data_IF_918577616505
#
_entry.id   IF_918577616505
#
_cell.length_a   1.000
_cell.length_b   1.000
_cell.length_c   1.000
_cell.angle_alpha   90.00
_cell.angle_beta   90.00
_cell.angle_gamma   90.00
#
_symmetry.space_group_name_H-M   'P 1'
#
loop_
_entity.id
_entity.type
_entity.pdbx_description
1 polymer ?
#
# COMPACT_ATOMS: atom_id res chain seq x y z
N UNK A 1 -4.64 11.97 -0.56
CA UNK A 1 -3.64 10.80 -0.47
C UNK A 1 -4.80 9.80 -1.65
N UNK A 2 -4.57 9.04 -2.16
CA UNK A 2 -5.60 8.32 -2.83
C UNK A 2 -5.90 6.95 -2.74
N UNK A 3 -6.62 6.16 -2.86
CA UNK A 3 -7.00 4.41 -2.18
C UNK A 3 -6.10 3.99 -1.87
N UNK A 4 -4.75 3.96 -3.12
CA UNK A 4 -3.67 3.17 -3.82
C UNK A 4 -2.52 3.79 -3.12
N UNK A 5 -2.25 4.52 -2.40
CA UNK A 5 -0.99 5.13 -1.92
C UNK A 5 -1.79 5.06 -0.07
N UNK A 6 -2.35 4.38 0.32
CA UNK A 6 -2.93 3.88 1.39
C UNK A 6 -2.61 2.45 1.23
N UNK A 7 -3.10 1.79 0.46
CA UNK A 7 -2.80 0.40 0.76
C UNK A 7 -1.69 0.31 0.36
N UNK A 8 -0.78 0.78 -0.62
CA UNK A 8 0.42 0.27 -0.65
C UNK A 8 1.02 1.17 0.86
N UNK A 9 1.27 1.95 1.29
CA UNK A 9 1.78 2.28 2.84
C UNK A 9 1.50 1.07 4.02
N UNK A 10 0.03 0.80 4.17
CA UNK A 10 -0.58 -0.34 4.75
C UNK A 10 0.27 -1.46 4.56
N UNK A 11 0.43 -1.78 2.94
CA UNK A 11 1.31 -3.28 2.95
C UNK A 11 2.71 -2.78 3.11
N UNK A 12 3.06 -1.84 2.89
CA UNK A 12 4.44 -1.47 3.50
C UNK A 12 4.77 -1.58 4.88
N UNK A 13 4.10 -1.15 5.92
CA UNK A 13 4.25 -1.28 7.27
C UNK A 13 3.79 -2.82 7.61
N UNK A 14 2.94 -3.65 6.96
CA UNK A 14 2.88 -4.75 7.25
C UNK A 14 4.22 -5.56 6.60
N UNK A 15 4.70 -5.45 5.53
CA UNK A 15 6.20 -6.04 5.09
C UNK A 15 7.24 -5.54 5.65
N UNK A 16 6.83 -4.63 6.08
CA UNK A 16 8.27 -4.60 6.84
C UNK A 16 8.20 -4.89 8.40
N UNK A 17 7.25 -5.09 8.98
CA UNK A 17 7.02 -5.65 10.50
C UNK A 17 6.91 -7.11 10.53
N UNK A 18 6.25 -7.43 9.56
CA UNK A 18 5.95 -8.76 9.03
C UNK A 18 7.30 -10.17 8.09
N UNK A 19 8.27 -9.15 7.95
CA UNK A 19 9.21 -9.73 7.04
C UNK A 19 9.60 -11.20 6.92
N UNK A 20 9.78 -11.73 8.66
CA UNK A 20 10.16 -13.24 8.51
C UNK A 20 9.20 -13.89 8.41
N UNK A 21 8.07 -13.69 8.39
CA UNK A 21 6.52 -14.05 8.56
C UNK A 21 5.86 -13.69 6.72
N UNK A 22 6.34 -13.71 5.80
CA UNK A 22 5.79 -13.40 4.74
C UNK A 22 4.65 -14.01 4.58
N UNK A 23 5.37 -15.45 4.19
CA UNK A 23 4.92 -16.94 3.49
C UNK A 23 3.39 -17.20 4.17
N UNK A 24 3.18 -16.71 6.10
CA UNK A 24 2.04 -17.18 6.46
C UNK A 24 1.07 -15.77 6.70
N UNK A 25 2.17 -14.60 6.15
CA UNK A 25 1.76 -13.37 5.75
C UNK A 25 0.26 -13.47 4.72
N UNK A 26 0.84 -13.93 3.56
CA UNK A 26 0.02 -14.10 2.09
C UNK A 26 -1.07 -14.83 2.05
N UNK A 27 -0.85 -15.90 3.35
CA UNK A 27 -2.16 -16.99 3.25
C UNK A 27 -3.54 -16.13 3.77
N UNK A 28 -3.22 -15.02 4.64
CA UNK A 28 -4.65 -14.13 5.01
C UNK A 28 -4.81 -13.26 3.79
N UNK A 29 -4.26 -13.01 2.92
CA UNK A 29 -4.34 -12.15 1.71
C UNK A 29 -5.17 -13.63 0.50
N UNK A 30 -5.18 -14.64 0.89
CA UNK A 30 -5.72 -15.43 -0.56
C UNK A 30 -7.55 -15.04 0.05
N UNK A 31 -8.16 -15.70 -0.95
CA UNK A 31 -9.17 -15.49 -0.98
C UNK A 31 -9.46 -17.23 0.15
N UNK A 32 -10.59 -16.98 0.95
CA UNK A 32 -10.59 -18.46 1.55
C UNK A 32 -11.32 -19.49 0.47
N UNK A 33 -10.75 -20.77 0.32
CA UNK A 33 -11.14 -21.74 -0.67
C UNK A 33 -10.48 -20.94 -2.27
N UNK A 34 -9.56 -20.16 -2.39
CA UNK A 34 -8.56 -20.34 -3.59
C UNK A 34 -7.34 -21.42 -3.44
N UNK A 35 -6.80 -21.77 -4.58
CA UNK A 35 -5.75 -22.41 -4.57
C UNK A 35 -4.57 -21.85 -3.69
N UNK A 36 -4.10 -22.82 -3.27
CA UNK A 36 -2.29 -21.52 -2.93
C UNK A 36 -1.76 -21.19 -4.09
N UNK A 37 -1.79 -21.70 -4.96
CA UNK A 37 -0.68 -21.31 -6.02
C UNK A 37 -0.93 -19.46 -6.75
N UNK A 38 -2.12 -19.17 -6.88
CA UNK A 38 -2.35 -17.98 -7.01
C UNK A 38 -1.88 -16.83 -6.64
N UNK A 39 -1.65 -16.87 -5.00
CA UNK A 39 -1.53 -15.97 -3.45
C UNK A 39 0.22 -15.90 -3.80
N UNK A 40 0.93 -16.97 -4.06
CA UNK A 40 2.17 -17.38 -4.11
C UNK A 40 2.63 -16.04 -5.98
N UNK A 41 1.54 -16.87 -7.14
CA UNK A 41 2.25 -16.06 -8.44
C UNK A 41 2.05 -14.85 -8.00
N UNK A 42 1.13 -14.29 -7.45
CA UNK A 42 0.84 -12.55 -7.17
C UNK A 42 1.67 -12.22 -6.51
N UNK A 43 2.18 -12.80 -5.29
CA UNK A 43 3.29 -12.71 -4.48
C UNK A 43 4.88 -12.69 -5.46
N UNK A 44 4.90 -13.25 -6.50
CA UNK A 44 6.11 -13.45 -7.31
C UNK A 44 6.39 -12.35 -8.24
N UNK A 45 4.95 -11.57 -9.01
CA UNK A 45 4.72 -10.60 -9.65
C UNK A 45 5.26 -9.43 -8.50
N UNK A 46 4.35 -8.95 -7.81
CA UNK A 46 4.91 -7.95 -6.99
C UNK A 46 6.32 -8.25 -6.54
N UNK A 47 7.03 -9.10 -6.22
CA UNK A 47 8.28 -8.55 -5.72
C UNK A 47 9.22 -8.63 -7.05
N UNK A 48 9.09 -8.82 -8.18
CA UNK A 48 9.77 -8.37 -9.68
C UNK A 48 9.41 -6.75 -9.76
N UNK A 49 8.12 -6.58 -9.52
CA UNK A 49 7.74 -5.12 -9.77
C UNK A 49 8.47 -4.04 -8.90
N UNK A 50 8.35 -4.29 -7.68
CA UNK A 50 9.15 -3.89 -6.50
C UNK A 50 10.58 -3.24 -6.72
N UNK A 51 11.15 -3.82 -6.90
CA UNK A 51 13.16 -3.61 -7.12
C UNK A 51 12.89 -3.04 -8.38
N UNK A 52 12.71 -3.43 -9.70
CA UNK A 52 12.53 -3.11 -11.07
C UNK A 52 11.53 -1.68 -11.30
N UNK A 53 10.90 -1.43 -9.91
CA UNK A 53 10.03 0.02 -10.29
C UNK A 53 11.32 0.64 -9.17
N UNK A 54 11.98 0.36 -8.25
CA UNK A 54 12.79 1.57 -7.43
C UNK A 54 14.01 1.68 -8.53
N UNK A 55 14.31 0.97 -9.32
CA UNK A 55 15.66 0.83 -10.03
C UNK A 55 15.14 2.01 -11.38
N UNK A 56 13.71 1.67 -12.01
CA UNK A 56 13.41 2.98 -12.92
C UNK A 56 13.22 4.03 -12.21
N UNK A 57 13.19 4.03 -10.72
CA UNK A 57 12.58 5.49 -10.80
C UNK A 57 13.84 6.12 -10.13
N UNK A 58 14.91 5.48 -9.58
CA UNK A 58 16.29 5.87 -9.68
C UNK A 58 16.94 6.72 -10.75
N UNK A 59 16.59 5.25 -11.74
CA UNK A 59 17.18 6.07 -12.87
C UNK A 59 16.68 7.39 -13.49
N UNK A 60 15.73 7.57 -13.01
CA UNK A 60 15.00 8.53 -14.07
C UNK A 60 15.22 9.97 -12.95
N UNK A 61 15.20 9.90 -11.78
CA UNK A 61 14.99 11.06 -11.01
C UNK A 61 16.58 11.46 -10.37
N UNK A 62 17.57 10.25 -10.55
CA UNK A 62 18.75 10.25 -9.49
C UNK A 62 18.68 10.12 -8.20
N UNK A 63 17.52 10.11 -7.95
CA UNK A 63 17.34 9.95 -6.21
C UNK A 63 16.37 8.67 -5.70
N UNK A 64 16.34 8.43 -4.93
CA UNK A 64 15.50 7.90 -3.83
C UNK A 64 14.05 8.54 -3.70
N UNK A 65 12.96 7.58 -4.31
CA UNK A 65 11.54 8.42 -2.97
C UNK A 65 11.80 9.30 -2.08
N UNK A 66 10.99 10.23 -2.06
CA UNK A 66 11.02 10.89 -0.35
C UNK A 66 9.51 10.32 0.17
N UNK A 67 8.39 10.20 -0.39
CA UNK A 67 6.94 9.74 -0.43
C UNK A 67 6.63 8.46 -1.13
N UNK A 68 5.54 7.67 -0.48
CA UNK A 68 4.63 6.33 -1.34
C UNK A 68 4.04 7.18 -2.20
N UNK A 69 3.79 8.71 -2.14
CA UNK A 69 3.30 9.41 -3.46
C UNK A 69 4.12 9.61 -4.20
N UNK A 70 4.97 10.08 -3.74
CA UNK A 70 5.99 10.37 -5.10
C UNK A 70 6.44 9.18 -5.67
N UNK A 71 6.96 7.91 -4.97
CA UNK A 71 7.03 6.53 -5.75
C UNK A 71 5.83 6.26 -6.43
N UNK A 72 4.38 6.39 -6.55
CA UNK A 72 3.01 5.72 -6.50
C UNK A 72 2.85 6.71 -8.12
N UNK A 73 3.23 7.84 -7.80
CA UNK A 73 2.09 9.24 -9.19
C UNK A 73 3.30 8.77 -9.87
N UNK A 74 5.07 8.79 -10.24
CA UNK A 74 5.83 8.30 -10.88
C UNK A 74 5.03 7.06 -11.76
N UNK A 75 4.94 6.35 -11.11
CA UNK A 75 4.73 4.91 -11.69
C UNK A 75 2.80 4.95 -12.28
N UNK A 76 2.20 5.64 -11.94
CA UNK A 76 1.11 5.98 -12.41
C UNK A 76 0.78 6.64 -13.54
N UNK A 77 1.54 7.81 -13.69
CA UNK A 77 1.59 8.54 -14.64
C UNK A 77 2.29 7.80 -16.09
N UNK A 78 3.57 6.79 -15.79
CA UNK A 78 4.08 6.59 -16.73
C UNK A 78 3.42 4.92 -16.87
N UNK A 79 2.72 4.42 -16.39
CA UNK A 79 1.82 3.25 -17.00
C UNK A 79 0.48 4.32 -17.59
N UNK A 80 0.04 5.30 -17.57
CA UNK A 80 -1.28 6.07 -18.02
C UNK A 80 -0.09 6.11 -19.70
N UNK A 81 0.70 7.02 -19.78
CA UNK A 81 1.29 7.87 -20.60
C UNK A 81 1.54 6.10 -21.60
N UNK A 82 2.32 4.91 -21.19
CA UNK A 82 2.59 3.87 -22.08
C UNK A 82 1.50 3.20 -22.92
N UNK A 83 0.20 3.32 -22.13
CA UNK A 83 -1.16 2.38 -22.63
C UNK A 83 -1.49 3.07 -23.53
N UNK A 84 -1.34 4.96 -23.34
CA UNK A 84 -2.01 5.62 -24.84
C UNK A 84 -1.09 5.70 -25.54
N UNK A 85 -0.39 4.91 -25.78
CA UNK A 85 1.59 5.00 -26.50
C UNK A 85 1.56 6.60 -26.62
N UNK A 86 1.83 7.49 -25.53
CA UNK A 86 1.97 8.51 -25.31
C UNK A 86 3.84 8.54 -24.58
N UNK A 87 4.52 8.80 -25.87
CA UNK A 87 5.88 9.02 -25.22
C UNK A 87 6.36 10.23 -24.67
N UNK A 88 6.18 10.56 -23.29
CA UNK A 88 6.14 11.86 -22.20
C UNK A 88 6.95 11.16 -21.26
N UNK A 89 7.88 11.81 -20.69
CA UNK A 89 8.54 11.63 -19.15
C UNK A 89 7.21 11.82 -18.32
N UNK A 90 7.61 11.06 -17.40
CA UNK A 90 6.33 11.23 -16.36
C UNK A 90 6.75 12.80 -15.94
N UNK A 91 7.45 13.49 -15.56
CA UNK A 91 7.85 15.21 -15.36
C UNK A 91 7.23 15.89 -16.50
N UNK A 92 7.38 15.23 -17.95
CA UNK A 92 6.82 16.26 -18.75
C UNK A 92 5.76 16.14 -19.35
N UNK A 93 4.82 15.02 -18.24
CA UNK A 93 3.45 14.99 -18.51
C UNK A 93 2.74 15.25 -17.16
N UNK A 94 3.12 15.50 -16.33
CA UNK A 94 2.94 16.54 -15.49
C UNK A 94 2.68 18.00 -15.50
N UNK A 95 4.09 18.60 -16.27
CA UNK A 95 3.95 19.78 -16.75
C UNK A 95 2.81 19.95 -17.64
N UNK A 96 2.61 19.44 -19.03
CA UNK A 96 1.92 19.22 -20.03
C UNK A 96 0.61 19.30 -18.97
N UNK A 97 0.10 18.44 -17.85
CA UNK A 97 -1.00 19.01 -17.67
C UNK A 97 -1.51 20.49 -17.16
N UNK A 98 -0.43 20.92 -16.39
CA UNK A 98 -0.16 22.07 -15.62
C UNK A 98 -0.77 22.78 -16.35
N UNK A 99 0.38 23.10 -18.07
CA UNK A 99 0.19 23.94 -18.57
C UNK A 99 -1.28 24.03 -20.05
N UNK A 100 -2.53 22.83 -19.16
CA UNK A 100 -3.40 22.55 -19.87
C UNK A 100 -3.31 22.06 -20.96
N UNK A 101 -2.98 21.01 -21.20
CA UNK A 101 -2.94 19.84 -22.25
C UNK A 101 -4.28 18.97 -22.50
N UNK A 102 -5.03 19.47 -23.66
CA UNK A 102 -6.31 18.89 -23.75
C UNK A 102 -6.14 17.04 -23.11
N UNK A 103 -5.43 16.23 -24.14
CA UNK A 103 -5.05 15.06 -24.34
C UNK A 103 -4.49 14.54 -23.17
N UNK A 104 -3.82 15.31 -22.17
CA UNK A 104 -2.99 14.64 -21.09
C UNK A 104 -3.79 14.79 -19.90
N UNK A 105 -4.70 16.19 -19.93
CA UNK A 105 -5.99 16.87 -18.94
C UNK A 105 -7.16 15.46 -18.73
N UNK A 106 -7.35 14.87 -20.43
CA UNK A 106 -8.45 14.17 -20.34
C UNK A 106 -8.06 12.62 -20.26
N UNK A 107 -6.34 12.56 -20.20
CA UNK A 107 -5.94 11.25 -19.54
C UNK A 107 -6.27 10.88 -18.27
N UNK A 108 -5.65 11.94 -17.38
CA UNK A 108 -5.55 12.13 -16.22
C UNK A 108 -7.28 12.17 -15.38
N UNK A 109 -7.89 13.36 -15.95
CA UNK A 109 -9.54 12.75 -15.46
C UNK A 109 -10.60 11.78 -15.99
N UNK A 110 -9.77 10.55 -16.66
CA UNK A 110 -10.49 9.76 -16.62
C UNK A 110 -11.38 8.99 -15.65
N UNK A 111 -12.40 8.58 -15.09
CA UNK A 111 -13.29 7.85 -13.93
C UNK A 111 -12.51 6.67 -14.16
N UNK A 112 -12.11 6.29 -13.45
CA UNK A 112 -12.06 4.20 -12.49
C UNK A 112 -13.73 3.75 -12.38
N UNK A 113 -13.61 3.35 -13.72
CA UNK A 113 -15.29 2.34 -12.75
C UNK A 113 -15.35 1.06 -11.57
N UNK A 114 -16.36 1.76 -11.05
CA UNK A 114 -16.51 0.71 -9.37
C UNK A 114 -16.35 -1.07 -9.57
N UNK A 115 -16.74 -1.49 -10.66
CA UNK A 115 -16.75 -2.75 -11.09
C UNK A 115 -15.30 -3.56 -11.14
N UNK A 116 -14.87 -2.38 -11.58
CA UNK A 116 -12.93 -2.44 -11.63
C UNK A 116 -11.80 -2.68 -10.15
N UNK A 117 -12.92 -2.05 -9.08
CA UNK A 117 -12.24 -1.59 -8.11
C UNK A 117 -11.78 -2.80 -7.17
N UNK A 118 -12.17 -4.10 -6.70
CA UNK A 118 -11.93 -5.34 -6.26
C UNK A 118 -10.81 -5.91 -6.91
N UNK A 119 -10.86 -5.76 -8.14
CA UNK A 119 -9.51 -5.96 -9.43
C UNK A 119 -8.17 -5.02 -8.67
N UNK A 120 -8.47 -4.21 -8.92
CA UNK A 120 -7.64 -2.88 -8.45
C UNK A 120 -6.70 -2.68 -7.16
N UNK A 121 -7.35 -3.12 -6.11
CA UNK A 121 -7.18 -2.85 -4.78
C UNK A 121 -5.99 -4.00 -3.83
N UNK A 122 -6.50 -4.88 -4.64
CA UNK A 122 -5.55 -6.27 -4.00
C UNK A 122 -3.93 -5.84 -4.19
N UNK A 123 -3.67 -5.58 -5.28
CA UNK A 123 -1.91 -5.19 -6.33
C UNK A 123 -1.16 -4.17 -5.47
N UNK A 124 -1.90 -2.96 -5.07
CA UNK A 124 -1.18 -2.31 -4.37
C UNK A 124 -0.56 -2.53 -2.98
N UNK A 125 -1.76 -3.10 -2.24
CA UNK A 125 -1.56 -3.43 -0.90
C UNK A 125 -0.26 -4.85 -0.92
N UNK A 126 -0.42 -5.70 -2.00
CA UNK A 126 0.69 -7.18 -2.12
C UNK A 126 1.96 -6.25 -3.21
N UNK A 127 2.31 -5.32 -3.05
CA UNK A 127 3.31 -4.58 -3.92
C UNK A 127 3.68 -3.64 -2.64
N UNK A 128 3.25 -3.61 -1.53
CA UNK A 128 3.23 -2.38 -0.93
C UNK A 128 3.85 -3.35 0.30
N UNK A 129 3.56 -4.91 0.32
CA UNK A 129 4.16 -5.63 1.37
C UNK A 129 5.16 -6.10 1.06
N UNK A 130 5.84 -6.30 -0.44
CA UNK A 130 7.03 -6.86 -0.62
C UNK A 130 7.87 -5.76 -0.72
N UNK A 131 7.52 -4.21 -0.84
CA UNK A 131 8.47 -3.32 -0.99
C UNK A 131 8.86 -3.25 0.71
N UNK A 132 8.21 -2.97 1.48
CA UNK A 132 8.17 -2.62 2.38
C UNK A 132 9.25 -4.21 3.63
N UNK A 133 9.06 -5.17 2.94
CA UNK A 133 9.85 -6.39 3.45
C UNK A 133 10.90 -6.42 2.64
N UNK A 134 11.29 -5.41 1.65
CA UNK A 134 12.46 -5.87 0.51
C UNK A 134 13.59 -4.81 0.67
N UNK A 135 12.89 -3.35 1.13
CA UNK A 135 13.32 -2.19 1.45
C UNK A 135 13.34 -1.45 2.74
N UNK A 136 13.22 -2.07 3.47
CA UNK A 136 12.44 -1.70 4.94
C UNK A 136 12.93 -0.45 5.60
N UNK A 137 14.37 -0.22 5.19
CA UNK A 137 14.71 1.30 5.89
C UNK A 137 14.19 2.22 4.68
N UNK A 138 13.95 2.22 3.28
CA UNK A 138 13.53 3.11 2.89
C UNK A 138 11.79 3.07 2.83
N UNK A 139 11.25 1.96 3.13
CA UNK A 139 10.04 2.23 3.61
C UNK A 139 9.30 2.84 5.16
N UNK A 140 10.81 2.86 5.87
CA UNK A 140 10.88 3.68 7.22
C UNK A 140 11.05 4.91 7.01
N UNK A 141 12.46 5.43 6.27
CA UNK A 141 12.44 6.97 5.50
C UNK A 141 10.89 7.37 4.98
N UNK A 142 10.41 6.84 3.97
CA UNK A 142 9.33 7.27 3.37
C UNK A 142 8.05 7.39 4.37
N UNK A 143 7.81 6.55 5.37
CA UNK A 143 6.73 7.14 6.20
C UNK A 143 7.02 7.93 7.26
N UNK A 144 7.96 8.26 7.81
CA UNK A 144 9.05 9.37 8.25
C UNK A 144 8.45 10.89 7.89
N UNK A 145 8.78 10.87 6.65
CA UNK A 145 8.47 11.89 5.71
C UNK A 145 7.05 12.02 5.28
N UNK A 146 6.13 11.05 5.17
CA UNK A 146 4.87 11.21 4.93
C UNK A 146 4.15 11.88 6.36
N UNK A 147 4.66 11.65 7.39
CA UNK A 147 4.31 12.26 8.73
C UNK A 147 4.84 13.51 9.44
N UNK A 148 5.83 14.28 8.64
CA UNK A 148 6.70 15.35 8.87
C UNK A 148 5.47 16.37 7.78
N UNK A 149 4.79 16.01 6.97
CA UNK A 149 4.30 16.73 5.83
C UNK A 149 2.78 16.77 6.24
N UNK A 150 2.34 15.21 6.33
CA UNK A 150 0.87 15.41 6.79
C UNK A 150 0.01 14.68 7.81
N UNK A 151 -0.09 15.36 8.91
CA UNK A 151 -0.89 14.36 10.43
C UNK A 151 -1.78 14.06 10.37
N UNK A 152 -2.72 14.23 9.15
CA UNK A 152 -3.85 13.25 8.42
C UNK A 152 -3.85 12.28 8.28
N UNK A 153 -2.92 11.82 7.59
CA UNK A 153 -2.37 10.91 6.55
C UNK A 153 -3.50 9.71 6.59
N UNK A 154 -3.98 9.33 7.84
CA UNK A 154 -4.77 7.96 7.56
C UNK A 154 -6.36 8.11 8.10
N UNK A 155 -6.71 9.74 8.01
CA UNK A 155 -8.09 10.14 8.36
C UNK A 155 -9.46 9.81 6.74
N UNK A 156 -10.20 8.85 7.35
CA UNK A 156 -11.00 8.27 6.38
C UNK A 156 -12.14 7.29 6.89
N UNK A 157 -13.55 7.16 5.84
CA UNK A 157 -14.39 6.32 5.72
C UNK A 157 -14.06 4.98 4.86
N UNK A 158 -13.50 4.11 4.67
CA UNK A 158 -13.34 3.52 4.04
C UNK A 158 -14.24 2.12 3.92
N UNK A 159 -15.19 1.86 2.34
CA UNK A 159 -16.31 1.07 2.32
C UNK A 159 -17.22 0.69 3.41
N UNK A 160 -17.83 1.69 4.21
CA UNK A 160 -18.32 1.21 5.54
C UNK A 160 -17.93 1.37 7.29
N UNK A 161 -16.66 1.07 6.71
CA UNK A 161 -15.13 0.82 8.18
C UNK A 161 -14.57 2.29 8.31
N UNK A 162 -15.29 2.96 9.41
CA UNK A 162 -14.80 4.30 10.06
C UNK A 162 -13.22 3.92 10.32
N UNK A 163 -12.58 4.13 9.79
CA UNK A 163 -10.80 3.76 10.58
C UNK A 163 -10.58 5.03 11.57
N UNK A 164 -10.85 4.70 12.67
CA UNK A 164 -10.81 5.26 14.33
C UNK A 164 -10.07 6.55 13.97
N UNK A 165 -10.50 7.81 14.59
CA UNK A 165 -9.42 8.91 14.52
C UNK A 165 -8.21 8.76 15.14
N UNK A 166 -8.14 7.64 16.28
CA UNK A 166 -7.29 7.34 16.94
C UNK A 166 -6.02 6.59 16.33
N UNK A 167 -6.24 6.88 14.98
CA UNK A 167 -5.37 6.30 13.59
C UNK A 167 -4.67 8.01 13.20
N UNK A 168 -4.82 8.84 13.89
CA UNK A 168 -4.12 10.37 14.04
C UNK A 168 -2.41 9.72 14.53
N UNK A 169 -1.69 8.97 13.62
CA UNK A 169 -0.58 7.99 14.40
C UNK A 169 0.36 9.17 14.01
N UNK A 170 1.52 9.42 14.81
CA UNK A 170 2.87 9.76 15.19
C UNK A 170 3.95 9.41 14.74
N UNK A 171 3.92 7.71 15.06
CA UNK A 171 5.88 7.64 14.33
C UNK A 171 4.88 6.08 13.82
N UNK A 172 6.08 5.64 12.95
CA UNK A 172 5.90 4.27 12.23
C UNK A 172 5.84 3.37 13.32
N UNK A 173 6.27 3.24 14.53
CA UNK A 173 5.95 2.05 15.48
C UNK A 173 4.20 2.02 15.58
N UNK A 174 4.00 3.44 16.21
CA UNK A 174 2.63 3.22 16.15
C UNK A 174 1.61 3.05 14.83
N UNK A 175 1.96 2.88 13.88
CA UNK A 175 1.23 2.71 12.09
C UNK A 175 1.47 1.34 12.51
N UNK A 176 2.33 0.64 12.60
CA UNK A 176 2.92 -0.80 12.30
C UNK A 176 1.67 -1.44 13.17
N UNK A 177 1.93 -0.69 14.56
CA UNK A 177 0.79 -1.61 15.63
C UNK A 177 -0.89 -1.55 15.38
N UNK A 178 -0.99 -0.10 14.80
CA UNK A 178 -2.18 -0.03 14.34
C UNK A 178 -2.73 -1.37 13.34
N UNK A 179 -2.05 -1.32 12.28
CA UNK A 179 -2.26 -2.18 11.07
C UNK A 179 -2.43 -3.73 11.64
N UNK A 180 -1.39 -3.99 12.42
CA UNK A 180 -1.52 -5.43 13.36
C UNK A 180 -2.26 -5.43 14.00
N UNK A 181 -3.44 -4.49 14.36
CA UNK A 181 -4.64 -4.75 15.24
C UNK A 181 -5.75 -4.64 14.28
N UNK A 182 -5.85 -4.68 12.83
CA UNK A 182 -7.01 -4.68 12.23
C UNK A 182 -6.58 -5.98 11.45
N UNK A 183 -5.34 -6.23 11.42
CA UNK A 183 -4.97 -7.61 10.86
C UNK A 183 -5.22 -9.07 11.84
N UNK A 184 -4.74 -8.36 13.20
CA UNK A 184 -5.42 -9.51 14.53
C UNK A 184 -7.04 -9.57 14.57
N UNK A 185 -7.46 -8.41 14.25
CA UNK A 185 -9.29 -8.46 14.09
C UNK A 185 -9.39 -9.31 13.30
N UNK A 186 -9.00 -9.09 11.83
CA UNK A 186 -9.56 -10.04 10.84
C UNK A 186 -8.77 -11.34 10.97
N UNK A 187 -7.49 -11.53 11.33
CA UNK A 187 -7.44 -12.92 11.19
C UNK A 187 -7.59 -13.98 12.34
N UNK A 188 -8.36 -13.27 13.64
CA UNK A 188 -9.26 -14.08 14.50
C UNK A 188 -10.84 -14.45 13.73
N UNK A 189 -11.24 -13.91 13.36
CA UNK A 189 -12.23 -13.88 12.80
C UNK A 189 -12.59 -14.82 11.27
N UNK A 190 -11.42 -14.57 10.40
CA UNK A 190 -11.66 -15.57 8.80
C UNK A 190 -10.37 -16.76 9.00
N UNK A 191 -9.67 -16.70 9.92
CA UNK A 191 -8.36 -17.31 9.66
C UNK A 191 -7.71 -17.39 11.17
N UNK A 192 -8.22 -18.33 12.27
CA UNK A 192 -7.90 -18.20 13.63
C UNK A 192 -7.10 -18.89 13.70
N UNK A 193 -6.46 -19.83 12.98
CA UNK A 193 -5.49 -20.53 12.82
C UNK A 193 -4.00 -19.94 12.69
N UNK A 194 -3.98 -18.68 12.17
CA UNK A 194 -3.45 -18.02 12.03
C UNK A 194 -2.66 -16.72 12.98
N UNK A 195 -3.62 -16.48 13.56
CA UNK A 195 -3.01 -15.74 14.47
C UNK A 195 -1.73 -16.31 15.59
N UNK A 196 -1.84 -16.87 16.02
CA UNK A 196 -0.61 -17.71 16.57
C UNK A 196 0.95 -17.45 16.06
N UNK A 197 0.58 -18.32 14.96
CA UNK A 197 2.04 -18.56 13.77
C UNK A 197 2.36 -16.80 13.40
N UNK A 198 1.46 -15.47 13.86
CA UNK A 198 1.73 -14.50 12.77
C UNK A 198 1.85 -13.63 14.15
N UNK A 199 1.82 -14.25 15.62
CA UNK A 199 2.17 -13.56 16.89
C UNK A 199 1.09 -12.36 17.22
N UNK A 200 0.00 -12.47 16.53
CA UNK A 200 -1.20 -11.69 16.72
C UNK A 200 -2.24 -11.20 17.88
N UNK A 201 -1.58 -12.59 18.95
CA UNK A 201 -2.56 -12.74 20.31
C UNK A 201 -2.63 -11.53 21.02
N UNK A 202 -1.27 -11.03 21.25
CA UNK A 202 -1.10 -9.61 22.10
C UNK A 202 -1.59 -8.62 22.01
N UNK A 203 -2.15 -8.52 20.35
CA UNK A 203 -3.04 -7.37 19.91
C UNK A 203 -4.51 -7.43 19.59
N UNK A 204 -4.88 -8.58 20.01
CA UNK A 204 -6.30 -8.93 20.04
C UNK A 204 -6.95 -8.59 22.06
N UNK A 205 -5.96 -8.72 22.79
CA UNK A 205 -6.47 -8.26 24.29
C UNK A 205 -6.15 -6.72 24.57
N UNK A 206 -5.51 -6.13 23.37
CA UNK A 206 -5.40 -4.42 23.71
C UNK A 206 -6.96 -4.19 22.71
N UNK A 207 -7.14 -4.62 22.21
CA UNK A 207 -8.61 -4.16 21.42
C UNK A 207 -10.13 -4.41 22.36
N UNK A 208 -10.24 -5.84 23.26
CA UNK A 208 -11.16 -6.02 23.94
C UNK A 208 -10.80 -5.61 24.88
N UNK A 209 -9.76 -4.83 25.81
CA UNK A 209 -9.46 -4.15 26.84
C UNK A 209 -10.40 -2.58 27.08
N UNK A 210 -10.38 -1.95 25.46
CA UNK A 210 -10.90 -0.85 25.32
C UNK A 210 -12.48 -0.85 24.98
N UNK A 211 -12.99 -1.59 24.47
CA UNK A 211 -14.51 -1.53 24.40
C UNK A 211 -15.28 -1.39 25.52
N UNK A 212 -14.26 -1.82 26.55
CA UNK A 212 -15.12 -1.76 27.99
C UNK A 212 -14.90 -0.67 29.05
N UNK A 213 -14.17 0.31 28.19
CA UNK A 213 -13.96 1.92 28.82
C UNK A 213 -15.33 2.55 27.84
#
# INVERSE_FOLDING_TARGET
MDVDERLYSIGAALGHVLRNKLDILVKLLGVPGAKDDEANRIMSLCKKDAKKNLEEFMNEFGREPDTFGDFLSYRRVENLLRNEGIRLSAEDAIEAYAQGDRKIKKLFDEKVDLEGIERIMYPPLLQGIHFGSSFPELAEKMYRKAYEDDKNFWTGKWHGLTIPEEFKVASLEETQRAVLQMVAAYASKCYPELVEPLGLGDFLEQSNSREQK
#
